data_IF_705252705891
#
_entry.id   IF_705252705891
#
_cell.length_a   1.000
_cell.length_b   1.000
_cell.length_c   1.000
_cell.angle_alpha   90.00
_cell.angle_beta   90.00
_cell.angle_gamma   90.00
#
_symmetry.space_group_name_H-M   'P 1'
#
loop_
_entity.id
_entity.type
_entity.pdbx_description
1 polymer ?
#
# COMPACT_ATOMS: atom_id res chain seq x y z
N UNK A 1 5.07 -0.30 -13.14
CA UNK A 1 4.54 1.02 -12.85
C UNK A 1 4.96 1.98 -12.67
N UNK A 2 5.59 2.43 -14.10
CA UNK A 2 6.54 4.04 -13.89
C UNK A 2 5.34 5.23 -13.21
N UNK A 3 5.48 5.23 -12.23
CA UNK A 3 4.71 6.59 -11.32
C UNK A 3 5.92 7.59 -11.88
N UNK A 4 5.41 8.03 -12.68
CA UNK A 4 5.75 9.18 -13.75
C UNK A 4 5.48 10.63 -12.62
N UNK A 5 6.54 10.54 -11.69
CA UNK A 5 7.05 12.06 -10.97
C UNK A 5 7.60 12.70 -12.09
N UNK A 6 6.80 13.35 -12.35
CA UNK A 6 7.20 14.46 -13.68
C UNK A 6 8.24 15.43 -12.33
N UNK A 7 9.20 15.47 -12.93
CA UNK A 7 10.09 16.30 -12.40
C UNK A 7 9.35 17.99 -11.92
N UNK A 8 8.65 17.88 -11.40
CA UNK A 8 8.16 19.14 -10.70
C UNK A 8 9.06 20.08 -9.48
N UNK A 9 9.20 21.11 -10.19
CA UNK A 9 10.18 21.86 -9.50
C UNK A 9 10.06 21.92 -7.80
N UNK A 10 11.63 21.97 -6.98
CA UNK A 10 11.28 22.04 -6.04
C UNK A 10 10.70 23.22 -5.31
N UNK A 11 9.08 23.28 -4.87
CA UNK A 11 8.29 24.03 -3.86
C UNK A 11 9.45 25.08 -2.95
N UNK A 12 9.16 26.62 -2.69
CA UNK A 12 9.63 27.06 -1.13
C UNK A 12 9.04 27.70 -0.80
N UNK A 13 8.98 28.33 0.23
CA UNK A 13 8.34 29.28 1.30
C UNK A 13 9.53 30.25 1.39
N UNK A 14 8.84 31.82 2.22
CA UNK A 14 9.82 33.04 2.52
C UNK A 14 9.54 32.84 4.12
N UNK A 15 10.36 32.44 4.86
CA UNK A 15 10.62 32.87 6.58
C UNK A 15 10.50 34.34 6.86
N UNK A 16 10.26 35.30 5.48
CA UNK A 16 10.07 37.00 5.94
C UNK A 16 8.75 36.89 5.75
N UNK A 17 8.08 36.44 4.73
CA UNK A 17 6.90 36.59 4.50
C UNK A 17 5.71 36.45 5.84
N UNK A 18 5.05 37.50 5.96
CA UNK A 18 3.64 37.20 6.82
C UNK A 18 2.86 35.98 6.34
N UNK A 19 2.17 35.13 7.19
CA UNK A 19 1.70 33.72 7.31
C UNK A 19 0.37 33.32 6.40
N UNK A 20 -0.13 34.78 6.42
CA UNK A 20 -1.48 34.75 5.35
C UNK A 20 -1.09 35.23 4.15
N UNK A 21 0.62 35.40 3.38
CA UNK A 21 0.90 35.66 2.13
C UNK A 21 1.97 34.76 2.04
N UNK A 22 1.81 33.48 2.82
CA UNK A 22 3.05 32.84 2.00
C UNK A 22 2.79 32.04 0.57
N UNK A 23 3.72 32.54 -0.28
CA UNK A 23 3.74 31.93 -1.67
C UNK A 23 4.19 30.65 -1.82
N UNK A 24 3.38 30.01 -2.72
CA UNK A 24 3.80 28.78 -3.21
C UNK A 24 4.42 29.20 -4.71
N UNK A 25 5.93 28.92 -4.72
CA UNK A 25 6.69 28.71 -5.85
C UNK A 25 7.27 27.63 -6.29
N UNK A 26 7.33 26.54 -7.68
CA UNK A 26 7.71 26.24 -8.37
C UNK A 26 9.09 26.27 -9.08
N UNK A 27 10.12 26.09 -8.63
CA UNK A 27 11.74 26.73 -9.39
C UNK A 27 11.12 25.18 -10.69
N UNK A 28 11.43 26.21 -11.96
CA UNK A 28 11.65 25.16 -13.06
C UNK A 28 12.95 24.58 -13.20
N UNK A 29 14.23 25.01 -12.71
CA UNK A 29 14.77 24.34 -12.39
C UNK A 29 15.89 24.62 -11.27
N UNK A 30 16.16 23.77 -11.12
CA UNK A 30 17.52 24.26 -9.42
C UNK A 30 18.49 25.16 -9.27
N UNK A 31 18.86 25.97 -10.60
CA UNK A 31 19.74 26.98 -11.00
C UNK A 31 19.31 28.22 -11.19
N UNK A 32 17.97 27.87 -11.44
CA UNK A 32 17.39 29.20 -12.33
C UNK A 32 16.91 29.83 -11.34
N UNK A 33 17.18 31.48 -11.67
CA UNK A 33 16.44 32.86 -10.77
C UNK A 33 14.98 32.86 -11.48
N UNK A 34 14.26 31.56 -11.91
CA UNK A 34 12.83 31.60 -12.42
C UNK A 34 12.12 30.32 -11.62
N UNK A 35 11.00 31.10 -11.48
CA UNK A 35 9.73 30.31 -10.87
C UNK A 35 8.43 30.36 -11.53
N UNK A 36 7.70 29.39 -11.32
CA UNK A 36 6.43 29.07 -11.80
C UNK A 36 5.37 29.49 -10.10
N UNK A 37 4.41 30.59 -10.28
CA UNK A 37 4.17 30.80 -9.14
C UNK A 37 2.81 30.36 -8.81
N UNK A 38 2.34 29.56 -8.08
CA UNK A 38 1.00 28.77 -7.85
C UNK A 38 -0.39 29.42 -6.99
N UNK A 39 -0.56 30.75 -7.18
CA UNK A 39 -1.54 32.18 -6.39
C UNK A 39 -2.99 31.94 -6.95
N UNK A 40 -2.96 30.84 -8.21
CA UNK A 40 -4.28 31.27 -9.04
C UNK A 40 -3.89 32.28 -10.44
N UNK A 41 -2.54 32.46 -10.79
CA UNK A 41 -2.06 33.15 -11.59
C UNK A 41 -1.04 32.83 -12.46
N UNK A 42 -0.88 31.83 -13.74
CA UNK A 42 0.22 31.27 -13.69
C UNK A 42 1.22 32.14 -14.74
N UNK A 43 1.97 31.95 -14.02
CA UNK A 43 3.42 32.86 -14.79
C UNK A 43 4.78 33.05 -14.39
N UNK A 44 5.68 32.97 -15.40
CA UNK A 44 6.94 33.24 -14.08
C UNK A 44 7.47 33.99 -13.36
N UNK A 45 8.25 34.18 -12.67
CA UNK A 45 8.39 34.96 -11.97
C UNK A 45 9.75 34.88 -11.57
N UNK A 46 10.27 36.27 -11.57
CA UNK A 46 12.05 36.23 -11.39
C UNK A 46 12.39 36.57 -9.70
N UNK A 47 12.67 35.49 -9.62
CA UNK A 47 13.45 35.33 -7.45
C UNK A 47 14.69 35.51 -7.67
N UNK A 48 15.42 36.24 -8.50
CA UNK A 48 16.72 36.53 -8.19
C UNK A 48 16.66 37.59 -6.65
N UNK A 49 15.50 38.41 -6.85
CA UNK A 49 15.64 39.35 -5.67
C UNK A 49 15.20 38.99 -4.18
N UNK A 50 15.29 37.49 -3.94
CA UNK A 50 14.69 37.26 -2.36
C UNK A 50 16.53 36.60 -2.10
N UNK A 51 16.41 36.46 -0.93
CA UNK A 51 17.79 36.09 -0.49
C UNK A 51 18.03 34.51 -0.15
N UNK A 52 19.01 34.13 -0.67
CA UNK A 52 19.08 32.58 -0.92
C UNK A 52 18.65 32.16 0.77
N UNK A 53 19.05 32.72 1.59
CA UNK A 53 19.12 32.19 3.15
C UNK A 53 17.48 31.71 3.45
N UNK A 54 16.84 32.61 2.76
CA UNK A 54 15.17 32.95 3.41
C UNK A 54 14.56 32.21 2.28
N UNK A 55 14.99 31.60 1.70
CA UNK A 55 14.30 30.56 0.27
C UNK A 55 14.20 29.09 1.15
N UNK A 56 13.26 28.59 1.62
CA UNK A 56 13.04 27.46 2.18
C UNK A 56 12.20 26.84 1.40
N UNK A 57 12.80 24.95 1.13
CA UNK A 57 12.61 24.41 -0.01
C UNK A 57 11.78 23.11 0.13
N UNK A 58 10.59 22.70 -0.08
CA UNK A 58 10.18 21.33 0.11
C UNK A 58 10.67 20.36 -0.14
N UNK A 59 11.01 19.55 1.11
CA UNK A 59 11.94 18.41 1.37
C UNK A 59 11.55 17.94 -0.39
N UNK A 60 12.64 16.94 -0.69
CA UNK A 60 12.43 15.94 -2.27
C UNK A 60 11.75 14.88 -1.59
N UNK A 61 10.80 14.11 -2.37
CA UNK A 61 10.16 12.70 -2.29
C UNK A 61 11.27 11.87 -1.70
N UNK A 62 10.88 10.81 -0.74
CA UNK A 62 11.58 10.14 -0.27
C UNK A 62 13.13 9.74 0.34
N UNK A 63 13.02 11.74 1.13
CA UNK A 63 14.24 11.87 1.88
C UNK A 63 14.27 12.08 3.15
N UNK A 64 14.73 11.75 4.02
CA UNK A 64 14.57 11.24 5.44
C UNK A 64 13.95 13.18 5.90
N UNK A 65 14.37 14.35 5.45
CA UNK A 65 13.62 15.34 5.37
C UNK A 65 12.36 15.57 5.46
N UNK A 66 11.65 15.04 4.03
CA UNK A 66 10.75 14.38 3.88
C UNK A 66 9.88 13.93 4.60
N UNK A 67 10.28 12.28 5.19
CA UNK A 67 9.67 11.71 6.42
C UNK A 67 9.35 12.94 7.91
N UNK A 68 10.31 13.59 7.85
CA UNK A 68 10.15 14.73 9.01
C UNK A 68 9.21 15.96 8.82
N UNK A 69 8.72 16.46 7.55
CA UNK A 69 7.94 17.12 7.16
C UNK A 69 6.75 16.32 7.01
N UNK A 70 6.68 15.51 6.51
CA UNK A 70 5.00 14.84 6.50
C UNK A 70 4.36 14.10 8.08
N UNK A 71 5.47 13.85 9.15
CA UNK A 71 5.09 13.52 10.75
C UNK A 71 5.03 15.05 11.20
N UNK A 72 5.57 16.26 10.73
CA UNK A 72 5.20 17.64 11.17
C UNK A 72 3.91 18.15 10.43
N UNK A 73 3.07 17.78 9.69
CA UNK A 73 1.93 17.67 8.62
C UNK A 73 1.00 16.95 9.26
N UNK A 74 1.28 15.83 9.42
CA UNK A 74 0.45 14.54 10.17
C UNK A 74 0.16 15.05 11.64
N UNK A 75 1.02 15.41 12.36
CA UNK A 75 0.81 15.68 13.93
C UNK A 75 0.24 17.36 13.80
N UNK A 76 0.34 18.26 13.01
CA UNK A 76 -0.19 19.13 13.07
C UNK A 76 -1.82 19.38 12.67
N UNK A 77 -1.71 18.53 11.46
CA UNK A 77 -3.46 18.15 11.47
C UNK A 77 -4.06 17.61 12.23
N UNK A 78 -3.55 16.48 13.14
CA UNK A 78 -4.05 15.72 14.03
C UNK A 78 -4.73 16.95 15.26
N UNK A 79 -3.45 17.36 15.80
CA UNK A 79 -3.90 18.52 16.87
C UNK A 79 -5.05 19.46 16.66
N UNK A 80 -5.04 19.91 15.09
CA UNK A 80 -5.86 21.09 14.91
C UNK A 80 -7.31 20.13 14.03
N UNK A 81 -7.03 19.34 14.01
CA UNK A 81 -8.47 18.33 13.64
C UNK A 81 -9.62 18.23 15.09
N UNK A 82 -8.67 17.37 16.53
CA UNK A 82 -8.88 17.23 17.83
C UNK A 82 -9.79 18.23 18.28
N UNK A 83 -8.46 19.40 18.08
CA UNK A 83 -9.20 20.66 18.77
C UNK A 83 -10.40 21.43 18.43
N UNK A 84 -10.97 21.27 16.90
CA UNK A 84 -11.60 21.75 16.11
C UNK A 84 -12.02 23.40 16.11
N UNK A 85 -10.73 23.96 16.25
CA UNK A 85 -10.01 25.37 16.54
C UNK A 85 -9.05 25.69 16.33
N UNK A 86 -9.22 26.92 15.58
CA UNK A 86 -7.78 27.50 15.24
C UNK A 86 -6.76 27.78 16.13
N UNK A 87 -5.24 27.21 16.25
CA UNK A 87 -4.55 27.95 17.62
C UNK A 87 -3.21 28.87 16.78
N UNK A 88 -3.06 29.65 18.25
CA UNK A 88 -2.12 30.34 17.77
C UNK A 88 -0.77 29.54 17.37
N UNK A 89 0.16 30.80 15.91
CA UNK A 89 0.97 30.52 15.72
C UNK A 89 2.60 29.45 15.77
N UNK A 90 2.83 30.06 17.14
CA UNK A 90 3.80 29.76 18.47
C UNK A 90 3.40 28.80 19.29
N UNK A 91 1.96 28.54 19.58
CA UNK A 91 1.57 27.14 20.60
C UNK A 91 1.62 25.69 19.49
N UNK A 92 1.07 26.08 18.13
CA UNK A 92 0.91 25.13 17.34
C UNK A 92 2.49 24.46 17.45
N UNK A 93 3.57 25.73 16.79
CA UNK A 93 4.79 25.21 16.76
C UNK A 93 5.75 24.44 17.46
N UNK A 94 5.64 25.11 18.89
CA UNK A 94 6.06 24.65 20.29
C UNK A 94 5.38 23.50 20.34
N UNK A 95 3.96 23.06 20.13
CA UNK A 95 3.08 22.10 20.45
C UNK A 95 4.00 20.31 19.92
N UNK A 96 4.06 21.17 18.61
CA UNK A 96 4.16 19.76 17.50
C UNK A 96 6.19 19.53 17.39
N UNK A 97 6.96 20.82 17.67
CA UNK A 97 8.78 20.38 18.38
C UNK A 97 8.48 19.52 19.33
N UNK A 98 7.64 20.25 20.16
CA UNK A 98 7.55 19.02 21.28
C UNK A 98 8.18 17.51 21.27
N UNK A 99 6.39 17.40 20.42
CA UNK A 99 6.36 15.66 19.77
C UNK A 99 7.29 15.25 19.06
N UNK A 100 7.33 15.72 17.69
CA UNK A 100 8.05 15.63 16.83
C UNK A 100 9.58 15.36 17.17
N UNK A 101 10.14 16.13 18.45
CA UNK A 101 11.02 16.46 18.70
C UNK A 101 12.10 17.17 17.92
N UNK A 102 12.18 17.86 16.66
CA UNK A 102 12.34 18.87 16.13
C UNK A 102 12.44 20.18 16.26
N UNK A 103 13.31 20.97 15.74
CA UNK A 103 13.60 22.59 15.61
C UNK A 103 12.45 23.25 15.88
N UNK A 104 12.35 23.94 16.24
CA UNK A 104 11.11 25.02 16.34
C UNK A 104 11.06 25.54 15.09
N UNK A 105 12.47 26.20 14.34
CA UNK A 105 12.76 27.20 13.17
C UNK A 105 11.96 25.43 12.16
N UNK A 106 12.79 24.71 12.24
CA UNK A 106 11.95 23.82 11.01
C UNK A 106 10.53 23.53 10.74
N UNK A 107 9.93 23.05 12.39
CA UNK A 107 8.56 23.15 12.43
C UNK A 107 7.75 24.42 11.70
N UNK A 108 8.34 26.09 11.98
CA UNK A 108 7.69 26.43 11.63
C UNK A 108 7.61 26.70 10.00
N UNK A 109 9.04 26.64 9.47
CA UNK A 109 8.82 26.07 7.92
C UNK A 109 7.74 25.39 7.53
N UNK A 110 8.05 24.44 8.08
CA UNK A 110 6.94 23.29 7.53
C UNK A 110 5.31 23.63 7.77
N UNK A 111 5.35 23.89 8.97
CA UNK A 111 4.24 24.96 8.67
C UNK A 111 3.06 26.04 7.54
N UNK A 112 4.85 26.81 7.94
CA UNK A 112 4.24 27.94 6.04
C UNK A 112 3.99 27.20 5.18
N UNK A 113 4.86 26.40 4.92
CA UNK A 113 4.79 25.38 3.69
C UNK A 113 3.05 24.70 3.53
N UNK A 114 2.24 24.26 4.55
CA UNK A 114 1.40 23.58 4.40
C UNK A 114 0.12 24.60 4.36
N UNK A 115 0.62 26.11 5.05
CA UNK A 115 0.04 27.31 4.30
C UNK A 115 0.20 27.18 3.09
N UNK A 116 1.28 27.54 2.40
CA UNK A 116 0.94 27.86 1.18
C UNK A 116 0.71 26.60 0.24
N UNK A 117 0.98 25.79 0.52
CA UNK A 117 -0.09 24.48 -0.05
C UNK A 117 -1.39 24.05 -0.15
N UNK A 118 -2.28 25.19 0.72
CA UNK A 118 -3.26 24.86 1.02
C UNK A 118 -3.98 23.79 1.97
N UNK A 119 -2.98 23.72 2.88
CA UNK A 119 -3.42 22.31 3.79
C UNK A 119 -3.83 23.20 5.50
N UNK A 120 -3.28 23.97 5.53
CA UNK A 120 -3.68 25.34 6.42
C UNK A 120 -4.55 26.68 6.02
N UNK A 121 -4.89 27.29 6.88
CA UNK A 121 -4.98 28.34 6.64
C UNK A 121 -4.51 29.58 7.91
N UNK A 122 -4.00 30.53 7.50
CA UNK A 122 -3.55 30.90 8.34
C UNK A 122 -4.60 32.98 9.13
N UNK A 123 -5.04 32.61 9.98
CA UNK A 123 -5.82 33.73 10.20
C UNK A 123 -4.57 35.06 10.93
N UNK A 124 -4.87 36.27 10.08
CA UNK A 124 -3.88 37.13 10.82
C UNK A 124 -5.26 37.91 12.56
N UNK A 125 -4.46 38.14 13.34
CA UNK A 125 -4.84 38.26 14.68
C UNK A 125 -3.90 39.37 15.19
N UNK A 126 -4.19 40.53 15.94
CA UNK A 126 -3.58 41.82 16.32
C UNK A 126 -2.46 41.71 16.67
N UNK A 127 -1.48 40.67 17.26
CA UNK A 127 -0.30 40.13 17.55
C UNK A 127 0.40 39.23 17.11
N UNK A 128 -0.32 38.27 16.82
CA UNK A 128 0.08 37.10 15.84
C UNK A 128 -1.01 36.14 14.76
N UNK A 129 -0.77 35.20 14.26
CA UNK A 129 -1.56 34.01 13.28
C UNK A 129 -2.05 33.14 14.12
N UNK A 130 -3.00 33.01 13.80
CA UNK A 130 -4.31 31.61 14.37
C UNK A 130 -4.00 30.89 12.59
N UNK A 131 -3.48 29.90 13.03
CA UNK A 131 -3.23 28.58 11.94
C UNK A 131 -4.27 27.80 12.34
N UNK A 132 -5.20 26.83 11.39
CA UNK A 132 -5.82 26.03 11.05
C UNK A 132 -6.25 25.62 10.27
N UNK A 133 -7.31 23.99 10.23
CA UNK A 133 -6.74 23.33 8.93
C UNK A 133 -7.95 24.35 7.86
N UNK A 134 -7.52 24.20 6.16
CA UNK A 134 -8.20 24.63 5.39
C UNK A 134 -9.53 23.32 5.42
N UNK A 135 -10.28 23.94 4.90
CA UNK A 135 -11.15 22.73 3.49
C UNK A 135 -10.69 21.31 3.21
N UNK A 136 -9.82 21.74 2.43
CA UNK A 136 -8.75 20.70 1.70
C UNK A 136 -8.21 20.03 3.08
N UNK A 137 -7.61 20.60 3.91
CA UNK A 137 -6.57 19.94 5.41
C UNK A 137 -7.66 19.07 6.06
N UNK A 138 -8.86 19.59 6.16
CA UNK A 138 -10.19 18.89 7.22
C UNK A 138 -11.02 18.10 6.18
N UNK A 139 -10.53 17.42 5.19
CA UNK A 139 -10.47 16.57 4.14
C UNK A 139 -9.41 15.77 4.19
N UNK A 140 -8.69 15.99 3.70
CA UNK A 140 -7.52 15.18 3.90
C UNK A 140 -6.96 14.39 5.74
N UNK A 141 -7.40 15.26 6.43
CA UNK A 141 -7.24 14.58 7.95
C UNK A 141 -8.41 13.66 8.42
N UNK A 142 -9.78 14.10 7.24
CA UNK A 142 -10.59 12.60 8.02
C UNK A 142 -10.18 11.66 7.32
N UNK A 143 -10.04 11.64 6.01
CA UNK A 143 -9.37 10.35 5.34
C UNK A 143 -8.24 10.02 6.29
N UNK A 144 -7.12 10.58 6.78
CA UNK A 144 -5.89 9.97 7.55
C UNK A 144 -6.35 9.24 8.74
N UNK A 145 -7.31 10.18 9.34
CA UNK A 145 -8.17 9.35 10.62
C UNK A 145 -9.36 8.33 10.44
N UNK A 146 -9.80 8.04 9.06
CA UNK A 146 -10.77 7.17 8.68
C UNK A 146 -9.78 5.90 8.39
N UNK A 147 -8.63 6.15 7.76
CA UNK A 147 -7.95 4.89 7.68
C UNK A 147 -7.52 4.19 8.51
N UNK A 148 -6.69 4.86 9.81
CA UNK A 148 -6.12 5.10 10.96
C UNK A 148 -7.27 4.11 11.65
N UNK A 149 -8.64 4.54 11.28
CA UNK A 149 -9.41 3.55 12.56
C UNK A 149 -9.91 2.10 12.33
N UNK A 150 -9.42 1.88 11.23
CA UNK A 150 -9.58 -0.02 11.24
C UNK A 150 -8.42 -0.69 11.62
N UNK A 151 -7.42 -0.27 11.80
CA UNK A 151 -6.07 -1.04 12.47
C UNK A 151 -6.45 -0.64 14.12
N UNK A 152 -6.92 0.61 14.19
CA UNK A 152 -7.18 0.80 15.81
C UNK A 152 -8.08 -0.14 16.31
N UNK A 153 -9.35 -0.60 15.37
CA UNK A 153 -10.32 -1.05 15.86
C UNK A 153 -9.93 -2.86 15.87
N UNK A 154 -9.08 -3.13 15.00
CA UNK A 154 -8.37 -4.68 14.88
C UNK A 154 -7.73 -4.75 15.82
N UNK A 155 -6.41 -3.79 16.05
CA UNK A 155 -6.27 -4.18 17.30
C UNK A 155 -6.47 -4.20 18.75
N UNK A 156 -7.51 -3.31 19.31
CA UNK A 156 -8.30 -2.80 20.21
C UNK A 156 -9.22 -4.03 20.25
N UNK A 157 -9.48 -5.21 19.70
CA UNK A 157 -10.60 -5.67 19.87
C UNK A 157 -9.55 -6.87 19.86
N UNK A 158 -8.77 -7.28 19.31
CA UNK A 158 -7.49 -8.37 19.50
C UNK A 158 -7.22 -8.48 20.46
N UNK A 159 -6.59 -7.16 21.25
CA UNK A 159 -5.69 -7.39 22.57
C UNK A 159 -6.96 -7.53 23.91
N UNK A 160 -7.78 -7.03 23.31
CA UNK A 160 -9.05 -7.36 24.61
C UNK A 160 -8.90 -8.95 24.96
N UNK A 161 -9.02 -10.09 24.06
CA UNK A 161 -9.40 -11.46 24.39
C UNK A 161 -7.88 -12.19 24.69
N UNK A 162 -7.09 -11.15 24.23
CA UNK A 162 -5.32 -12.04 24.83
C UNK A 162 -5.63 -11.83 25.85
N UNK A 163 -5.40 -10.70 26.40
CA UNK A 163 -5.77 -10.14 28.44
C UNK A 163 -6.61 -11.00 29.08
N UNK A 164 -7.41 -11.89 28.52
CA UNK A 164 -8.59 -13.10 29.26
C UNK A 164 -8.34 -14.29 28.68
N UNK A 165 -7.42 -14.90 27.85
CA UNK A 165 -7.66 -16.25 27.35
C UNK A 165 -5.95 -16.73 27.53
N UNK A 166 -5.10 -17.04 27.85
CA UNK A 166 -4.21 -17.72 27.20
C UNK A 166 -3.58 -19.16 26.25
N UNK A 167 -5.24 -19.54 25.78
CA UNK A 167 -5.03 -20.65 24.70
C UNK A 167 -5.04 -20.00 23.62
N UNK A 168 -3.79 -20.05 22.76
CA UNK A 168 -2.91 -19.38 21.83
C UNK A 168 -4.28 -20.06 20.76
N UNK A 169 -4.43 -21.23 20.16
CA UNK A 169 -5.73 -21.31 19.31
C UNK A 169 -6.83 -20.65 19.10
N UNK A 170 -7.77 -20.52 20.92
CA UNK A 170 -8.69 -19.90 20.85
C UNK A 170 -8.56 -18.00 20.28
N UNK A 171 -7.29 -17.56 20.61
CA UNK A 171 -6.70 -16.13 20.56
C UNK A 171 -6.83 -16.14 18.30
N UNK A 172 -6.43 -16.93 17.77
CA UNK A 172 -5.89 -17.26 16.79
C UNK A 172 -7.02 -17.53 15.92
N UNK A 173 -7.99 -17.97 16.27
CA UNK A 173 -9.71 -18.41 15.77
C UNK A 173 -10.44 -16.92 16.15
N UNK A 174 -10.51 -16.89 17.19
CA UNK A 174 -10.79 -15.07 17.31
C UNK A 174 -10.45 -14.18 16.44
N UNK A 175 -9.23 -13.97 16.08
CA UNK A 175 -8.23 -12.60 15.31
C UNK A 175 -8.80 -13.32 13.93
N UNK A 176 -9.05 -14.50 13.75
CA UNK A 176 -10.01 -14.90 12.15
C UNK A 176 -10.95 -14.51 12.32
N UNK A 177 -11.62 -14.60 12.96
CA UNK A 177 -13.45 -14.00 13.47
C UNK A 177 -13.44 -12.57 13.01
N UNK A 178 -12.45 -12.19 13.49
CA UNK A 178 -12.52 -10.48 13.75
C UNK A 178 -12.05 -9.71 12.61
N UNK A 179 -10.78 -10.37 11.68
CA UNK A 179 -10.98 -9.91 11.07
C UNK A 179 -11.97 -9.75 9.91
N UNK A 180 -12.31 -11.21 9.29
CA UNK A 180 -13.43 -11.52 8.60
C UNK A 180 -14.72 -11.10 8.76
N UNK A 181 -14.91 -10.76 10.12
CA UNK A 181 -16.26 -9.72 10.42
C UNK A 181 -15.77 -8.61 9.86
N UNK A 182 -14.78 -7.57 9.72
CA UNK A 182 -14.52 -6.71 9.92
C UNK A 182 -14.18 -6.33 8.11
N UNK A 183 -13.89 -7.52 7.23
CA UNK A 183 -13.94 -7.39 6.23
C UNK A 183 -15.47 -7.61 5.38
N UNK A 184 -16.18 -8.47 6.00
CA UNK A 184 -17.48 -8.63 5.45
C UNK A 184 -18.22 -7.78 5.58
N UNK A 185 -17.96 -6.33 6.58
CA UNK A 185 -18.63 -4.91 6.91
C UNK A 185 -18.57 -4.19 5.82
N UNK A 186 -17.00 -4.22 4.96
CA UNK A 186 -16.58 -3.14 4.37
C UNK A 186 -16.15 -3.68 3.26
N UNK A 187 -16.57 -5.25 2.61
CA UNK A 187 -16.31 -5.44 0.91
C UNK A 187 -17.91 -5.28 0.64
N UNK A 188 -18.34 -5.29 -1.18
CA UNK A 188 -19.57 -5.22 -1.54
C UNK A 188 -20.75 -6.70 -1.14
N UNK A 189 -21.65 -6.26 -1.03
CA UNK A 189 -22.68 -7.18 -0.50
C UNK A 189 -22.66 -8.66 -1.06
N UNK A 190 -22.20 -8.51 -2.71
CA UNK A 190 -22.32 -9.50 -3.39
C UNK A 190 -21.56 -10.45 -2.95
N UNK A 191 -20.58 -9.90 -2.38
CA UNK A 191 -19.42 -11.12 -1.70
C UNK A 191 -19.20 -10.98 -0.45
N UNK A 192 -18.92 -12.58 -0.04
CA UNK A 192 -19.23 -12.99 1.48
C UNK A 192 -18.15 -13.64 1.86
N UNK A 193 -17.23 -13.10 2.86
CA UNK A 193 -15.88 -13.73 3.31
C UNK A 193 -16.66 -14.88 4.76
N UNK A 194 -15.48 -16.21 4.13
CA UNK A 194 -16.03 -17.22 5.28
C UNK A 194 -14.73 -17.72 5.34
N UNK A 195 -14.95 -18.99 6.26
CA UNK A 195 -14.02 -19.94 6.14
C UNK A 195 -14.08 -21.68 5.64
N UNK A 196 -13.60 -21.80 4.99
CA UNK A 196 -13.67 -23.18 4.72
C UNK A 196 -12.37 -23.87 3.64
N UNK A 197 -13.40 -24.08 2.71
CA UNK A 197 -12.76 -24.83 1.63
C UNK A 197 -13.03 -24.48 -0.05
N UNK A 198 -12.26 -24.68 -0.86
CA UNK A 198 -12.37 -24.72 -2.48
C UNK A 198 -12.57 -25.98 -2.65
N UNK A 199 -13.40 -26.78 -3.71
CA UNK A 199 -13.85 -27.61 -4.09
C UNK A 199 -13.14 -28.37 -4.63
N UNK A 200 -12.38 -29.40 -4.66
CA UNK A 200 -11.30 -29.75 -4.94
C UNK A 200 -9.84 -29.57 -4.36
N UNK A 201 -9.66 -28.85 -3.25
CA UNK A 201 -8.60 -28.44 -2.37
C UNK A 201 -8.57 -29.04 -0.65
N UNK A 202 -8.26 -29.67 -0.37
CA UNK A 202 -8.80 -30.77 1.27
C UNK A 202 -8.09 -29.53 2.18
N UNK A 203 -7.72 -28.44 1.99
CA UNK A 203 -6.67 -27.47 3.02
C UNK A 203 -7.76 -26.42 3.15
N UNK A 204 -7.95 -26.26 4.75
CA UNK A 204 -8.74 -25.18 4.93
C UNK A 204 -8.51 -23.79 4.74
N UNK A 205 -8.56 -22.73 4.58
CA UNK A 205 -8.62 -21.64 4.32
C UNK A 205 -9.10 -21.00 5.49
N UNK A 206 -8.63 -19.60 5.95
CA UNK A 206 -8.70 -19.00 7.28
C UNK A 206 -9.70 -17.93 6.86
N UNK A 207 -9.81 -17.50 5.72
CA UNK A 207 -10.85 -16.39 5.13
C UNK A 207 -10.96 -16.68 3.28
N UNK A 208 -11.91 -17.11 2.75
CA UNK A 208 -12.57 -17.43 1.54
C UNK A 208 -13.36 -15.96 1.48
N UNK A 209 -13.31 -15.04 0.22
CA UNK A 209 -13.96 -14.12 0.09
C UNK A 209 -14.42 -14.71 -1.34
N UNK A 210 -15.79 -15.17 -1.75
CA UNK A 210 -16.39 -15.36 -2.91
C UNK A 210 -18.09 -14.51 -3.24
N UNK A 211 -18.16 -15.01 -4.78
CA UNK A 211 -19.54 -13.98 -5.36
C UNK A 211 -20.46 -15.45 -4.78
N UNK A 212 -21.50 -14.41 -3.84
CA UNK A 212 -22.31 -15.48 -3.62
C UNK A 212 -23.45 -15.24 -4.03
N UNK A 213 -23.17 -14.28 -5.18
CA UNK A 213 -24.77 -13.88 -6.10
C UNK A 213 -24.57 -15.15 -7.04
N UNK A 214 -23.69 -14.94 -8.18
CA UNK A 214 -23.97 -15.85 -9.16
C UNK A 214 -23.35 -17.29 -9.38
N UNK A 215 -22.78 -17.45 -7.81
CA UNK A 215 -22.05 -18.79 -7.36
C UNK A 215 -22.54 -19.24 -6.02
N UNK A 216 -23.97 -20.32 -6.04
CA UNK A 216 -23.73 -20.47 -4.36
C UNK A 216 -22.92 -21.84 -3.95
N UNK A 217 -22.55 -21.39 -2.98
CA UNK A 217 -21.89 -22.53 -2.02
C UNK A 217 -21.96 -23.75 -1.77
N UNK A 218 -21.42 -24.85 -2.39
CA UNK A 218 -21.73 -26.62 -2.71
C UNK A 218 -22.31 -27.06 -0.95
N UNK A 219 -21.32 -26.22 -0.16
CA UNK A 219 -21.92 -26.75 1.32
C UNK A 219 -21.82 -25.14 2.53
N UNK A 220 -22.71 -25.28 3.46
CA UNK A 220 -22.57 -23.94 4.15
C UNK A 220 -23.44 -24.53 5.35
N UNK A 221 -22.36 -24.20 6.64
CA UNK A 221 -23.17 -24.34 8.14
C UNK A 221 -22.16 -23.16 9.09
N UNK A 222 -22.92 -22.18 9.12
CA UNK A 222 -22.89 -21.24 9.66
C UNK A 222 -21.30 -19.90 8.73
N UNK A 223 -20.11 -20.13 9.35
CA UNK A 223 -19.29 -19.50 8.84
C UNK A 223 -18.44 -20.17 8.07
N UNK A 224 -18.57 -21.80 8.10
CA UNK A 224 -18.32 -22.33 7.21
C UNK A 224 -18.53 -22.69 5.68
N UNK A 225 -17.44 -22.82 4.59
CA UNK A 225 -18.22 -23.07 3.54
C UNK A 225 -17.61 -24.11 2.31
N UNK A 226 -18.03 -24.85 1.90
CA UNK A 226 -17.41 -25.44 0.01
C UNK A 226 -17.94 -24.35 -0.80
N UNK A 227 -16.83 -23.99 -1.58
CA UNK A 227 -17.32 -22.78 -2.81
C UNK A 227 -16.79 -23.59 -3.86
N UNK A 228 -17.52 -23.40 -4.75
CA UNK A 228 -16.57 -23.95 -6.27
C UNK A 228 -15.83 -22.43 -6.93
N UNK A 229 -14.46 -23.54 -7.33
CA UNK A 229 -13.33 -22.17 -7.66
C UNK A 229 -14.12 -21.39 -8.30
N UNK A 230 -14.51 -21.14 -9.24
CA UNK A 230 -15.33 -19.48 -9.97
C UNK A 230 -15.38 -18.69 -9.40
N UNK A 231 -15.95 -19.11 -8.11
CA UNK A 231 -16.58 -18.00 -6.92
C UNK A 231 -15.79 -17.50 -6.22
N UNK A 232 -14.15 -17.75 -6.15
CA UNK A 232 -13.16 -16.95 -5.25
C UNK A 232 -12.65 -15.98 -5.97
N UNK A 233 -12.59 -15.17 -4.73
CA UNK A 233 -12.29 -13.63 -5.62
C UNK A 233 -10.83 -12.89 -4.71
N UNK A 234 -10.59 -13.70 -3.22
CA UNK A 234 -9.37 -13.50 -2.16
C UNK A 234 -9.77 -14.54 -1.37
N UNK A 235 -8.25 -15.00 -1.29
CA UNK A 235 -7.70 -15.82 -0.20
C UNK A 235 -6.83 -15.12 0.51
N UNK A 236 -7.32 -15.21 1.85
CA UNK A 236 -6.17 -14.49 3.04
C UNK A 236 -6.16 -15.51 4.30
N UNK A 237 -4.80 -15.47 4.60
CA UNK A 237 -4.27 -16.59 5.47
C UNK A 237 -4.12 -15.84 7.10
N UNK A 238 -4.14 -15.77 8.12
CA UNK A 238 -4.01 -14.95 8.80
C UNK A 238 -2.81 -16.25 10.05
N UNK A 239 -2.13 -14.82 10.69
CA UNK A 239 -1.46 -15.32 11.52
C UNK A 239 -1.36 -15.01 12.64
N UNK A 240 -1.63 -15.23 14.12
CA UNK A 240 -1.42 -14.15 15.30
C UNK A 240 -0.17 -13.71 15.68
N UNK A 241 0.66 -14.26 15.29
CA UNK A 241 2.10 -13.65 14.97
C UNK A 241 2.92 -13.96 13.82
N UNK A 242 3.62 -13.18 13.18
CA UNK A 242 4.21 -13.48 11.92
C UNK A 242 6.15 -13.81 11.73
N UNK A 243 6.10 -14.50 12.08
CA UNK A 243 7.90 -15.35 11.83
C UNK A 243 8.42 -15.95 10.80
N UNK A 244 9.55 -15.49 10.22
CA UNK A 244 10.02 -16.38 9.25
C UNK A 244 9.06 -17.73 8.50
N UNK A 245 9.09 -18.54 9.72
CA UNK A 245 8.60 -19.93 9.78
C UNK A 245 7.16 -19.65 9.28
N UNK A 246 6.25 -19.24 9.85
CA UNK A 246 5.03 -18.93 9.85
C UNK A 246 4.33 -18.28 8.39
N UNK A 247 5.62 -17.19 7.80
CA UNK A 247 5.15 -17.01 6.69
C UNK A 247 5.33 -18.05 5.26
N UNK A 248 6.28 -18.74 5.97
CA UNK A 248 6.81 -19.99 4.64
C UNK A 248 5.81 -20.70 5.05
N UNK A 249 5.02 -21.22 6.16
CA UNK A 249 3.88 -22.02 5.81
C UNK A 249 2.43 -21.23 5.21
N UNK A 250 2.33 -19.93 5.69
CA UNK A 250 1.40 -19.10 4.68
C UNK A 250 1.33 -19.11 3.28
N UNK A 251 2.49 -18.74 2.57
CA UNK A 251 3.30 -18.76 1.59
C UNK A 251 2.65 -20.28 0.83
N UNK A 252 3.12 -21.60 1.14
CA UNK A 252 2.96 -23.10 1.18
C UNK A 252 1.81 -23.21 0.69
N UNK A 253 1.06 -22.21 1.71
CA UNK A 253 -0.82 -22.74 2.09
C UNK A 253 -1.24 -21.97 1.04
N UNK A 254 -0.84 -21.08 0.11
CA UNK A 254 -1.08 -20.25 -0.35
C UNK A 254 -0.95 -20.87 -2.18
N UNK A 255 0.52 -21.30 -2.36
CA UNK A 255 1.29 -21.74 -3.35
C UNK A 255 -0.12 -22.87 -4.48
N UNK A 256 -0.12 -22.29 -5.63
CA UNK A 256 -0.77 -23.26 -6.67
C UNK A 256 -2.23 -23.37 -6.49
N UNK A 257 -2.99 -22.64 -5.09
CA UNK A 257 -4.27 -22.68 -5.25
C UNK A 257 -5.01 -21.72 -6.26
N UNK A 258 -4.69 -21.18 -7.42
CA UNK A 258 -5.42 -20.33 -8.23
C UNK A 258 -5.19 -21.13 -9.50
N UNK A 259 -5.00 -22.52 -9.56
CA UNK A 259 -4.70 -23.65 -10.53
C UNK A 259 -5.97 -24.36 -10.93
N UNK A 260 -6.70 -25.06 -9.57
CA UNK A 260 -7.68 -25.79 -9.25
C UNK A 260 -8.70 -25.44 -10.64
N UNK A 261 -9.03 -26.05 -11.80
CA UNK A 261 -9.64 -26.48 -13.00
C UNK A 261 -11.75 -25.66 -12.26
N UNK A 262 -11.52 -24.61 -12.91
CA UNK A 262 -12.82 -23.75 -12.67
C UNK A 262 -12.34 -22.48 -12.15
N UNK A 263 -10.91 -22.47 -11.33
CA UNK A 263 -10.70 -21.26 -10.94
C UNK A 263 -10.66 -20.21 -12.26
N UNK A 264 -11.44 -19.13 -12.09
CA UNK A 264 -12.23 -18.26 -13.45
C UNK A 264 -11.01 -16.63 -13.42
N UNK A 265 -10.80 -16.73 -14.23
CA UNK A 265 -10.38 -15.17 -14.86
C UNK A 265 -11.05 -13.72 -14.25
N UNK A 266 -10.79 -12.83 -13.82
CA UNK A 266 -9.24 -12.24 -13.41
C UNK A 266 -8.97 -12.90 -12.13
N UNK A 267 -7.55 -13.07 -11.66
CA UNK A 267 -6.92 -13.88 -10.61
C UNK A 267 -7.67 -13.41 -9.48
N UNK A 268 -7.68 -14.17 -8.16
CA UNK A 268 -8.17 -13.68 -6.76
C UNK A 268 -6.80 -13.09 -5.94
N UNK A 269 -7.41 -11.90 -5.02
CA UNK A 269 -6.33 -11.54 -4.51
C UNK A 269 -6.40 -12.56 -3.24
N UNK A 270 -4.75 -13.00 -3.12
CA UNK A 270 -4.09 -13.90 -2.41
C UNK A 270 -3.11 -12.99 -1.13
N UNK A 271 -3.12 -12.77 0.06
CA UNK A 271 -2.67 -12.57 1.05
C UNK A 271 -2.70 -12.75 2.17
N UNK A 272 -1.41 -12.13 3.18
CA UNK A 272 -1.07 -12.65 4.22
C UNK A 272 -1.04 -11.83 5.44
N UNK A 273 -2.57 -11.93 6.55
CA UNK A 273 -2.70 -10.97 7.41
C UNK A 273 -1.86 -11.57 8.76
N UNK A 274 -1.65 -10.61 9.43
CA UNK A 274 -0.85 -10.66 10.56
C UNK A 274 -1.33 -9.57 11.76
N UNK A 275 -1.33 -9.79 13.17
CA UNK A 275 -1.35 -9.03 14.41
C UNK A 275 -0.27 -8.47 14.61
N UNK A 276 0.78 -9.15 14.84
CA UNK A 276 2.16 -8.85 15.57
C UNK A 276 3.06 -9.62 14.02
N UNK A 277 4.54 -9.09 14.24
CA UNK A 277 5.92 -9.80 14.16
C UNK A 277 6.73 -9.90 15.69
N UNK A 278 7.62 -10.67 16.05
CA UNK A 278 8.83 -10.38 15.87
C UNK A 278 9.44 -10.22 15.16
N UNK A 279 10.96 -9.95 15.77
CA UNK A 279 11.96 -9.58 14.52
C UNK A 279 11.77 -8.00 13.94
N UNK A 280 12.36 -7.94 12.68
CA UNK A 280 12.62 -7.13 11.29
C UNK A 280 11.55 -7.42 10.56
N UNK A 281 11.20 -6.48 9.45
CA UNK A 281 10.89 -6.90 8.35
C UNK A 281 11.64 -7.13 7.37
N UNK A 282 13.06 -7.18 7.79
CA UNK A 282 14.25 -8.03 6.75
C UNK A 282 14.18 -9.34 6.49
N UNK A 283 13.97 -10.19 7.07
CA UNK A 283 14.12 -11.48 8.00
C UNK A 283 12.57 -11.84 6.98
N UNK A 284 11.38 -11.08 6.87
CA UNK A 284 10.37 -11.29 6.25
C UNK A 284 10.41 -11.38 4.46
N UNK A 285 11.18 -9.90 4.33
CA UNK A 285 11.92 -10.27 3.04
C UNK A 285 12.54 -11.22 2.49
N UNK A 286 13.13 -11.88 3.18
CA UNK A 286 14.57 -12.89 2.84
C UNK A 286 13.40 -13.83 2.77
N UNK A 287 12.24 -14.17 3.35
CA UNK A 287 11.38 -15.42 2.97
C UNK A 287 10.95 -15.09 1.77
N UNK A 288 10.02 -14.08 1.60
CA UNK A 288 9.32 -13.84 0.14
C UNK A 288 10.42 -13.77 -1.04
N UNK A 289 11.72 -13.40 -0.20
CA UNK A 289 12.60 -13.63 -1.97
C UNK A 289 13.12 -14.93 -2.31
N UNK A 290 13.07 -15.85 -0.93
CA UNK A 290 13.70 -17.35 -0.99
C UNK A 290 12.19 -17.62 -1.79
N UNK A 291 11.15 -17.70 -1.77
CA UNK A 291 9.89 -17.76 -2.32
C UNK A 291 9.65 -17.46 -3.93
N UNK A 292 10.18 -16.68 -4.42
CA UNK A 292 10.30 -16.31 -5.58
C UNK A 292 11.42 -16.78 -5.90
N UNK A 293 12.80 -16.80 -5.50
CA UNK A 293 13.93 -17.50 -5.93
C UNK A 293 13.61 -18.72 -6.17
N UNK A 294 13.30 -19.26 -5.10
CA UNK A 294 13.42 -21.06 -4.87
C UNK A 294 13.99 -22.25 -6.01
N UNK A 295 15.29 -21.96 -5.94
CA UNK A 295 16.05 -22.25 -7.39
C UNK A 295 15.59 -23.85 -7.44
N UNK A 296 15.34 -23.83 -8.51
CA UNK A 296 15.26 -25.29 -9.44
C UNK A 296 16.10 -25.97 -8.92
N UNK A 297 16.10 -26.98 -7.55
CA UNK A 297 17.55 -27.92 -7.51
C UNK A 297 17.72 -28.47 -8.41
N UNK A 298 19.31 -28.61 -8.95
CA UNK A 298 19.64 -29.86 -10.00
C UNK A 298 18.80 -30.47 -10.37
N UNK A 299 18.27 -31.15 -10.19
CA UNK A 299 17.72 -32.83 -11.41
C UNK A 299 16.37 -32.56 -11.77
N UNK A 300 16.24 -32.65 -12.94
CA UNK A 300 15.31 -33.88 -13.91
C UNK A 300 14.13 -33.69 -12.98
N UNK A 301 13.36 -32.72 -13.29
CA UNK A 301 11.62 -32.84 -12.30
C UNK A 301 10.72 -32.02 -13.93
N UNK A 302 9.92 -33.04 -14.51
CA UNK A 302 9.25 -32.05 -15.70
C UNK A 302 7.66 -31.98 -15.36
N UNK A 303 7.32 -31.80 -13.76
CA UNK A 303 6.04 -31.68 -12.58
C UNK A 303 6.11 -30.00 -12.23
N UNK A 304 7.72 -29.59 -12.47
CA UNK A 304 7.98 -28.13 -12.21
C UNK A 304 7.45 -26.87 -12.94
N UNK A 305 5.62 -26.82 -12.89
CA UNK A 305 4.69 -25.72 -12.98
C UNK A 305 5.00 -24.96 -11.68
N UNK A 306 5.89 -24.92 -10.61
CA UNK A 306 5.44 -24.08 -9.37
C UNK A 306 6.21 -22.82 -9.39
N UNK A 307 7.34 -22.41 -10.59
CA UNK A 307 8.01 -21.25 -10.55
C UNK A 307 7.26 -20.00 -11.88
N UNK A 308 6.83 -20.75 -13.12
CA UNK A 308 5.78 -20.30 -14.24
C UNK A 308 4.62 -19.60 -13.48
N UNK A 309 4.01 -20.56 -12.95
CA UNK A 309 2.62 -20.56 -11.87
C UNK A 309 2.81 -18.75 -10.78
N UNK A 310 4.20 -19.03 -10.07
CA UNK A 310 4.03 -17.80 -9.27
C UNK A 310 4.31 -16.44 -9.83
N UNK A 311 4.80 -16.60 -11.17
CA UNK A 311 5.06 -15.45 -11.50
C UNK A 311 3.50 -14.66 -12.19
N UNK A 312 2.83 -15.94 -12.71
CA UNK A 312 0.96 -15.44 -12.87
C UNK A 312 0.23 -14.87 -11.31
N UNK A 313 0.79 -15.80 -10.62
CA UNK A 313 0.24 -15.90 -9.11
C UNK A 313 0.48 -15.28 -7.94
N UNK A 314 0.99 -14.36 -8.06
CA UNK A 314 2.03 -13.50 -6.45
C UNK A 314 0.80 -13.48 -5.50
N UNK A 315 1.90 -13.35 -4.66
CA UNK A 315 1.07 -12.85 -3.22
C UNK A 315 0.55 -11.29 -3.43
N UNK A 316 -0.30 -11.04 -3.76
CA UNK A 316 -0.39 -9.15 -3.56
C UNK A 316 -0.21 -8.70 -2.60
N UNK A 317 -0.17 -9.21 -1.16
CA UNK A 317 0.23 -8.55 -0.01
C UNK A 317 0.36 -8.94 1.32
N UNK A 318 1.12 -8.93 1.83
CA UNK A 318 1.57 -9.35 3.57
C UNK A 318 1.35 -7.94 4.34
N UNK A 319 0.48 -8.36 5.37
CA UNK A 319 0.23 -6.96 5.85
C UNK A 319 0.13 -7.41 8.02
N UNK A 320 1.30 -7.22 8.04
CA UNK A 320 1.47 -6.71 9.87
C UNK A 320 0.98 -5.73 10.38
N UNK A 321 -0.24 -5.54 11.18
CA UNK A 321 -0.73 -4.73 11.70
C UNK A 321 0.37 -3.95 12.87
N UNK A 322 0.43 -2.84 12.56
CA UNK A 322 1.37 -1.55 12.94
C UNK A 322 3.00 -1.67 12.90
N UNK A 323 3.48 -2.58 12.45
CA UNK A 323 4.24 -3.26 11.59
C UNK A 323 4.72 -3.17 10.44
N UNK A 324 3.81 -3.92 9.61
CA UNK A 324 4.78 -4.10 8.20
C UNK A 324 3.52 -4.12 7.39
N UNK A 325 3.99 -3.64 5.88
CA UNK A 325 3.25 -3.76 4.76
C UNK A 325 4.07 -4.03 3.58
N UNK A 326 3.45 -5.10 3.30
CA UNK A 326 4.72 -5.48 1.65
C UNK A 326 3.40 -5.57 0.84
N UNK A 327 3.82 -4.72 -0.71
CA UNK A 327 2.76 -5.24 -1.77
C UNK A 327 3.80 -6.06 -2.87
N UNK A 328 3.15 -7.13 -3.44
CA UNK A 328 4.11 -7.28 -4.44
C UNK A 328 3.66 -7.11 -6.05
N UNK A 329 4.44 -6.42 -6.78
CA UNK A 329 3.87 -5.76 -7.69
C UNK A 329 5.37 -6.29 -8.86
N UNK A 330 4.98 -5.91 -10.10
CA UNK A 330 6.19 -6.15 -11.49
C UNK A 330 6.69 -4.90 -11.43
N UNK A 331 8.34 -4.91 -11.99
CA UNK A 331 8.90 -3.52 -12.73
C UNK A 331 9.97 -4.29 -13.34
N UNK A 332 9.85 -3.53 -14.22
CA UNK A 332 10.49 -3.72 -15.63
C UNK A 332 12.55 -3.97 -15.52
N UNK A 333 13.14 -4.86 -15.39
CA UNK A 333 14.73 -4.70 -15.15
C UNK A 333 15.13 -5.22 -16.61
N UNK A 334 16.65 -4.25 -16.39
CA UNK A 334 17.80 -4.34 -17.43
C UNK A 334 17.83 -5.86 -16.85
N UNK A 335 18.85 -6.91 -17.36
CA UNK A 335 19.67 -8.09 -17.40
C UNK A 335 20.63 -8.26 -18.11
N UNK A 336 22.07 -8.85 -17.71
CA UNK A 336 22.87 -9.02 -18.48
C UNK A 336 22.50 -9.39 -19.45
N UNK A 337 23.07 -8.75 -20.60
CA UNK A 337 23.01 -9.05 -22.43
C UNK A 337 22.15 -8.15 -22.33
N UNK A 338 21.48 -7.03 -22.09
CA UNK A 338 20.57 -5.84 -22.58
C UNK A 338 19.33 -6.22 -22.45
N UNK A 339 18.61 -7.63 -22.06
CA UNK A 339 17.51 -7.99 -22.09
C UNK A 339 16.66 -7.24 -21.16
N UNK A 340 15.68 -6.80 -21.35
CA UNK A 340 14.48 -5.99 -20.48
C UNK A 340 13.58 -7.78 -19.84
N UNK A 341 13.16 -7.70 -18.68
CA UNK A 341 12.21 -8.36 -18.56
C UNK A 341 11.45 -7.77 -17.18
N UNK A 342 10.58 -8.78 -16.79
CA UNK A 342 9.64 -8.64 -16.03
C UNK A 342 10.14 -9.21 -14.83
N UNK A 343 9.92 -8.87 -13.14
CA UNK A 343 10.22 -9.06 -12.03
C UNK A 343 9.85 -8.64 -11.06
N UNK A 344 9.28 -9.29 -9.93
CA UNK A 344 8.21 -9.11 -8.69
C UNK A 344 9.51 -8.38 -8.24
N UNK A 345 8.64 -7.76 -7.34
CA UNK A 345 9.37 -6.49 -6.20
C UNK A 345 8.34 -6.38 -5.10
N UNK A 346 9.23 -7.19 -4.35
CA UNK A 346 8.29 -6.42 -3.12
C UNK A 346 8.89 -4.77 -2.42
N UNK A 347 7.60 -4.30 -2.67
CA UNK A 347 7.15 -2.97 -1.93
C UNK A 347 7.23 -2.76 -0.54
N UNK A 348 7.86 -2.47 0.05
CA UNK A 348 7.51 -2.39 1.87
C UNK A 348 6.91 -0.70 1.89
N UNK A 349 5.98 -0.54 2.77
CA UNK A 349 5.45 0.81 2.79
C UNK A 349 5.54 0.74 4.08
N UNK A 350 5.79 2.42 4.44
CA UNK A 350 5.96 2.69 5.53
C UNK A 350 5.07 3.90 5.60
N UNK A 351 4.35 4.42 6.79
CA UNK A 351 3.45 5.65 6.49
C UNK A 351 4.69 6.71 7.35
N UNK A 352 4.83 7.76 6.71
CA UNK A 352 5.74 8.95 6.94
C UNK A 352 5.27 10.20 8.69
N UNK A 353 3.90 9.19 8.97
CA UNK A 353 3.13 9.29 10.38
C UNK A 353 3.50 7.92 11.54
N UNK A 354 2.91 8.45 12.94
CA UNK A 354 2.65 7.51 13.32
C UNK A 354 1.36 6.71 13.56
N UNK A 355 0.45 6.86 12.33
CA UNK A 355 -0.59 6.50 12.29
C UNK A 355 -0.34 5.19 12.03
N UNK A 356 -1.24 4.05 12.49
CA UNK A 356 -1.22 2.65 12.14
C UNK A 356 -2.72 2.78 10.35
N UNK A 357 -1.89 2.56 9.49
CA UNK A 357 -2.53 2.72 7.92
C UNK A 357 -2.60 0.99 7.35
N UNK A 358 -2.02 0.38 7.90
CA UNK A 358 -1.30 -1.04 7.46
C UNK A 358 -3.19 -1.37 6.84
N UNK A 359 -3.91 -1.96 7.75
CA UNK A 359 -4.90 -2.68 7.45
C UNK A 359 -5.70 -2.03 6.37
N UNK A 360 -6.34 -0.82 6.35
CA UNK A 360 -6.82 -0.05 5.84
C UNK A 360 -6.11 -0.23 4.30
N UNK A 361 -5.05 0.11 3.91
CA UNK A 361 -4.72 -0.29 2.74
C UNK A 361 -4.37 -1.76 2.66
N UNK A 362 -4.75 -2.83 2.98
CA UNK A 362 -4.45 -3.96 2.74
C UNK A 362 -5.79 -4.04 2.04
N UNK A 363 -7.00 -3.31 3.22
CA UNK A 363 -8.35 -3.38 2.73
C UNK A 363 -8.78 -2.73 1.13
N UNK A 364 -8.09 -1.76 0.63
CA UNK A 364 -7.68 -0.99 -0.14
C UNK A 364 -7.03 -1.89 -1.36
N UNK A 365 -6.07 -2.66 -1.09
CA UNK A 365 -5.22 -3.49 -2.24
C UNK A 365 -6.93 -4.50 -2.84
N UNK A 366 -7.47 -5.15 -1.58
CA UNK A 366 -8.21 -6.63 -1.70
C UNK A 366 -9.19 -5.74 -2.47
N UNK A 367 -10.13 -4.47 -2.20
CA UNK A 367 -10.99 -3.95 -2.73
C UNK A 367 -11.09 -3.86 -4.68
N UNK A 368 -9.69 -3.44 -4.71
CA UNK A 368 -9.10 -3.77 -6.27
C UNK A 368 -9.68 -5.10 -6.91
N UNK A 369 -9.67 -5.75 -6.45
CA UNK A 369 -10.14 -7.33 -6.86
C UNK A 369 -11.82 -7.48 -6.54
N UNK A 370 -12.43 -7.22 -5.77
CA UNK A 370 -13.67 -7.59 -5.71
C UNK A 370 -14.72 -6.26 -6.64
N UNK A 371 -14.73 -6.64 -7.61
CA UNK A 371 -15.41 -5.49 -9.02
C UNK A 371 -16.55 -6.21 -9.26
N UNK A 372 -17.38 -5.68 -9.72
CA UNK A 372 -18.32 -5.89 -10.78
C UNK A 372 -19.46 -5.05 -11.52
N UNK A 373 -19.94 -5.17 -12.66
CA UNK A 373 -19.00 -6.25 -13.29
C UNK A 373 -17.91 -6.09 -13.58
N UNK A 374 -16.58 -7.12 -14.09
CA UNK A 374 -15.40 -6.90 -14.28
C UNK A 374 -14.84 -5.50 -15.38
N UNK A 375 -15.79 -5.11 -15.97
CA UNK A 375 -16.29 -3.93 -16.65
C UNK A 375 -17.08 -2.80 -15.84
N UNK A 376 -15.82 -1.18 -16.20
CA UNK A 376 -16.82 -0.10 -15.85
C UNK A 376 -15.99 0.77 -14.98
N UNK A 377 -16.28 2.24 -15.16
CA UNK A 377 -15.47 2.86 -14.35
C UNK A 377 -15.54 3.08 -12.90
N UNK A 378 -14.35 3.71 -12.65
CA UNK A 378 -14.26 3.56 -10.92
C UNK A 378 -15.30 4.51 -10.56
N UNK A 379 -15.93 3.93 -9.92
CA UNK A 379 -16.87 4.86 -8.85
C UNK A 379 -15.58 5.12 -7.54
N UNK A 380 -15.33 6.63 -8.38
CA UNK A 380 -14.25 7.25 -7.54
C UNK A 380 -12.62 6.78 -6.88
N UNK A 381 -11.58 7.55 -7.85
CA UNK A 381 -10.04 7.84 -6.76
C UNK A 381 -9.78 7.81 -5.57
N UNK A 382 -11.61 8.25 -5.00
CA UNK A 382 -11.68 8.63 -3.35
C UNK A 382 -11.86 7.66 -2.74
N UNK A 383 -12.14 6.48 -2.88
CA UNK A 383 -12.15 5.57 -1.64
C UNK A 383 -10.44 4.64 -1.92
N UNK A 384 -9.93 4.66 -2.94
CA UNK A 384 -8.47 4.06 -2.54
C UNK A 384 -7.67 5.41 -2.00
N UNK A 385 -7.74 6.61 -2.19
CA UNK A 385 -7.18 7.72 -1.85
C UNK A 385 -6.89 7.86 -0.24
N UNK A 386 -8.66 7.77 0.13
CA UNK A 386 -9.04 7.66 1.45
C UNK A 386 -8.46 6.31 2.13
N UNK A 387 -8.42 5.04 1.69
CA UNK A 387 -7.87 3.96 1.89
C UNK A 387 -6.17 4.09 2.19
N UNK A 388 -5.43 4.45 1.36
CA UNK A 388 -4.25 4.25 1.45
C UNK A 388 -3.03 5.09 2.38
N UNK A 389 -3.66 6.52 3.26
CA UNK A 389 -3.44 7.23 3.81
C UNK A 389 -2.26 7.78 3.14
N UNK A 390 -1.06 8.42 4.04
CA UNK A 390 0.19 8.83 3.60
C UNK A 390 1.05 7.89 3.17
N UNK A 391 0.74 6.26 2.47
CA UNK A 391 1.75 5.35 2.66
C UNK A 391 2.66 5.94 1.44
N UNK A 392 3.81 5.90 1.59
CA UNK A 392 5.16 6.11 1.19
C UNK A 392 6.16 5.00 0.97
N UNK A 393 6.62 4.66 -0.39
CA UNK A 393 7.50 3.45 -0.43
C UNK A 393 8.84 3.18 0.39
N UNK A 394 9.02 2.59 1.34
CA UNK A 394 10.24 2.20 2.02
C UNK A 394 11.38 2.16 1.75
N UNK A 395 11.03 1.05 0.66
CA UNK A 395 12.20 0.08 0.32
C UNK A 395 11.76 -0.92 -0.82
N UNK A 396 12.56 -1.25 -2.04
CA UNK A 396 11.86 -1.77 -2.50
C UNK A 396 13.17 -3.09 -2.76
N UNK A 397 12.59 -4.28 -3.25
CA UNK A 397 13.09 -5.54 -2.67
C UNK A 397 12.98 -6.30 -4.22
N UNK A 398 14.02 -6.53 -5.09
CA UNK A 398 14.07 -6.79 -6.41
C UNK A 398 14.14 -8.72 -6.44
N UNK A 399 12.94 -9.35 -5.93
CA UNK A 399 13.10 -10.62 -5.26
C UNK A 399 13.88 -11.44 -5.79
N UNK A 400 13.98 -11.56 -7.54
CA UNK A 400 14.54 -12.17 -8.51
C UNK A 400 16.16 -11.49 -8.61
N UNK A 401 16.53 -10.72 -7.62
CA UNK A 401 17.65 -9.91 -8.06
C UNK A 401 18.03 -9.27 -9.72
N UNK A 402 18.59 -9.48 -10.40
CA UNK A 402 19.40 -9.34 -11.81
C UNK A 402 19.28 -10.02 -13.09
N UNK A 403 18.92 -11.62 -11.87
CA UNK A 403 19.07 -12.36 -13.22
C UNK A 403 18.11 -12.59 -14.52
N UNK A 404 18.02 -13.76 -15.10
CA UNK A 404 17.11 -13.94 -15.59
C UNK A 404 16.01 -15.48 -15.12
N UNK A 405 14.28 -15.35 -14.43
CA UNK A 405 14.42 -16.30 -13.86
C UNK A 405 12.70 -16.94 -14.58
N UNK A 406 12.74 -18.32 -14.37
CA UNK A 406 11.54 -18.58 -14.65
C UNK A 406 11.42 -18.99 -16.29
N UNK A 407 10.22 -17.94 -17.08
CA UNK A 407 9.68 -17.65 -17.72
C UNK A 407 10.75 -17.16 -19.28
N UNK A 408 12.07 -16.29 -18.56
CA UNK A 408 13.07 -16.04 -19.34
C UNK A 408 13.99 -16.58 -19.68
N UNK A 409 14.20 -17.68 -18.73
CA UNK A 409 15.25 -18.48 -19.40
C UNK A 409 14.95 -19.36 -20.84
N UNK A 410 16.44 -19.58 -21.42
CA UNK A 410 16.46 -20.41 -22.65
C UNK A 410 15.86 -21.86 -22.60
N UNK A 411 15.90 -22.39 -21.42
CA UNK A 411 14.97 -23.41 -21.03
C UNK A 411 14.05 -23.75 -20.72
N UNK A 412 13.09 -23.32 -20.37
CA UNK A 412 11.14 -22.72 -20.56
C UNK A 412 10.85 -22.21 -21.88
N UNK A 413 12.00 -21.04 -22.68
CA UNK A 413 11.98 -21.32 -23.93
C UNK A 413 11.94 -22.69 -25.08
N UNK A 414 12.93 -23.61 -24.94
CA UNK A 414 13.11 -24.69 -25.60
C UNK A 414 11.87 -25.88 -24.92
N UNK A 415 11.58 -25.82 -23.63
CA UNK A 415 10.41 -26.89 -23.20
C UNK A 415 9.11 -26.38 -24.22
N UNK A 416 8.80 -25.06 -24.36
CA UNK A 416 7.06 -24.42 -24.35
C UNK A 416 7.54 -24.67 -26.47
N UNK A 417 8.51 -24.73 -26.96
CA UNK A 417 8.28 -24.92 -28.32
C UNK A 417 8.36 -26.39 -28.48
N UNK A 418 9.42 -27.29 -27.89
CA UNK A 418 9.03 -28.52 -27.83
C UNK A 418 7.05 -29.05 -27.44
N UNK A 419 6.72 -28.26 -26.28
CA UNK A 419 5.15 -28.42 -26.16
C UNK A 419 4.51 -28.14 -27.99
N UNK A 420 4.80 -27.04 -28.56
CA UNK A 420 4.35 -26.23 -29.55
C UNK A 420 3.36 -24.95 -29.40
N UNK A 421 3.66 -24.65 -27.94
CA UNK A 421 3.46 -23.66 -26.96
C UNK A 421 4.11 -22.22 -27.48
N UNK A 422 3.37 -21.22 -27.20
CA UNK A 422 3.78 -19.86 -27.37
C UNK A 422 5.05 -19.34 -26.62
N UNK A 423 5.50 -18.57 -26.69
CA UNK A 423 7.20 -17.89 -25.73
C UNK A 423 6.26 -17.81 -24.32
N UNK A 424 6.46 -18.32 -23.45
CA UNK A 424 6.19 -18.13 -22.01
C UNK A 424 6.56 -16.54 -21.27
N UNK A 425 7.41 -16.43 -21.73
CA UNK A 425 7.55 -14.87 -21.69
C UNK A 425 6.48 -13.77 -22.29
N UNK A 426 6.36 -13.93 -23.49
CA UNK A 426 5.28 -12.87 -24.23
C UNK A 426 3.68 -13.22 -23.71
N UNK A 427 4.20 -14.29 -23.54
CA UNK A 427 2.12 -15.01 -22.58
C UNK A 427 2.08 -14.08 -21.62
N UNK A 428 2.85 -14.11 -20.27
CA UNK A 428 3.21 -13.59 -18.99
C UNK A 428 3.13 -11.90 -19.44
N UNK A 429 3.98 -11.16 -20.14
CA UNK A 429 4.04 -10.08 -19.96
C UNK A 429 2.19 -9.35 -20.84
N UNK A 430 1.45 -10.35 -21.65
CA UNK A 430 0.50 -9.65 -22.31
C UNK A 430 -0.29 -9.81 -21.19
N UNK A 431 -0.56 -11.37 -20.38
CA UNK A 431 -1.05 -11.68 -19.13
C UNK A 431 -1.21 -10.22 -17.95
N UNK A 432 0.14 -10.33 -17.64
CA UNK A 432 0.23 -9.13 -16.60
C UNK A 432 -0.26 -8.05 -17.22
N UNK A 433 -0.02 -7.77 -18.01
CA UNK A 433 -0.54 -6.04 -19.16
C UNK A 433 -1.86 -6.08 -18.73
N UNK A 434 -2.53 -7.44 -18.73
CA UNK A 434 -4.05 -7.13 -18.85
C UNK A 434 -4.56 -6.97 -17.78
N UNK A 435 -3.85 -7.72 -16.10
CA UNK A 435 -4.21 -7.98 -15.64
C UNK A 435 -4.09 -6.29 -14.75
N UNK A 436 -2.79 -5.83 -14.47
CA UNK A 436 -2.16 -4.78 -13.87
C UNK A 436 -3.34 -3.77 -14.71
N UNK A 437 -3.74 -3.53 -16.02
CA UNK A 437 -4.68 -2.98 -16.96
C UNK A 437 -5.67 -2.93 -15.70
N UNK A 438 -6.39 -3.92 -15.83
CA UNK A 438 -7.93 -4.08 -15.07
C UNK A 438 -7.72 -3.84 -13.60
N UNK A 439 -6.53 -3.58 -12.69
CA UNK A 439 -6.76 -3.40 -11.26
C UNK A 439 -6.49 -1.82 -11.52
N UNK A 440 -6.07 -1.27 -12.17
CA UNK A 440 -6.39 0.29 -13.08
C UNK A 440 -7.21 0.86 -12.68
N UNK A 441 -8.30 0.05 -13.47
CA UNK A 441 -10.02 0.40 -13.39
C UNK A 441 -9.75 0.07 -14.53
N UNK A 442 -9.27 -0.83 -15.75
CA UNK A 442 -9.78 -1.13 -17.44
C UNK A 442 -10.67 -2.64 -16.72
N UNK A 443 -11.46 -3.18 -18.21
CA UNK A 443 -12.35 -4.04 -18.32
C UNK A 443 -11.04 -5.28 -17.85
N UNK A 444 -11.96 -6.18 -17.71
CA UNK A 444 -11.14 -7.44 -17.87
C UNK A 444 -10.42 -7.85 -19.56
#
# INVERSE_FOLDING_TARGET
MTIGYASAGRRFVSAAEPWDQQRDYFLVSDNSNQALLNNGEFGFVDISGIPADVRKFRPTHGSEERKRFDAIDDYASKLLGESSQNLPAHTLTSSVAARTKEPQGFVEVCLRMLVADGTLSAQRTKTDFLLGLSANGKQKERQRSFAASFAHELTTQAERIAGLVSHRLTVGTYREELLRELLQRHIPQRFRAATGFILGIEQQLDIIIYDAIDHAPIFQTGNLVVVPPESVRAIIEVKSSLTPAFLRDALDHLDGLQHVPGFDQPPAFTGVFAFTRPGTSEALLDVLDEYYRDDIGEEDDLEKKGMILKAVDPIDAVCVLKSDLFSIDYATVEVDGGTRILSPVALELENSSEREFQASWFFARLSQYLRYPFDGQKTGQGLGGMMTGQAIPKAFRLMNGADRWSMYTSVAKEIASDAGLDDPAKTFEAEWKRFSGWLAGNKW
#
